data_IF_903898695666
#
_entry.id   IF_903898695666
#
_cell.length_a   1.000
_cell.length_b   1.000
_cell.length_c   1.000
_cell.angle_alpha   90.00
_cell.angle_beta   90.00
_cell.angle_gamma   90.00
#
_symmetry.space_group_name_H-M   'P 1'
#
loop_
_entity.id
_entity.type
_entity.pdbx_description
1 polymer ?
#
# COMPACT_ATOMS: atom_id res chain seq x y z
N UNK A 1 -1.56 -7.38 -24.08
CA UNK A 1 -0.83 -6.93 -23.32
C UNK A 1 -1.93 -5.90 -22.41
N UNK A 2 -2.17 -5.71 -21.53
CA UNK A 2 -3.21 -4.98 -20.82
C UNK A 2 -1.88 -3.71 -20.29
N UNK A 3 -2.39 -2.69 -21.24
CA UNK A 3 -1.60 -1.32 -20.94
C UNK A 3 -1.74 -1.13 -19.54
N UNK A 4 -0.74 -0.99 -18.63
CA UNK A 4 -0.45 -0.36 -17.49
C UNK A 4 -0.50 1.57 -17.44
N UNK A 5 -2.18 1.77 -17.31
CA UNK A 5 -2.33 3.11 -17.06
C UNK A 5 -2.53 3.82 -15.53
N UNK A 6 -1.75 4.76 -15.43
CA UNK A 6 -2.00 5.76 -14.13
C UNK A 6 -3.19 6.77 -14.91
N UNK A 7 -4.17 6.85 -13.97
CA UNK A 7 -5.15 7.96 -14.00
C UNK A 7 -4.85 9.31 -13.21
N UNK A 8 -3.77 9.34 -12.79
CA UNK A 8 -3.69 10.45 -11.59
C UNK A 8 -2.76 11.80 -12.21
N UNK A 9 -3.01 12.87 -12.40
CA UNK A 9 -2.55 14.04 -12.31
C UNK A 9 -1.09 13.90 -11.90
N UNK A 10 -0.01 14.55 -12.80
CA UNK A 10 1.27 14.65 -12.33
C UNK A 10 1.57 16.50 -11.87
N UNK A 11 1.75 15.95 -11.03
CA UNK A 11 1.98 17.24 -9.30
C UNK A 11 3.39 17.75 -9.32
N UNK A 12 4.10 16.63 -9.24
CA UNK A 12 5.47 16.91 -8.96
C UNK A 12 6.72 16.56 -10.25
N UNK A 13 6.41 16.96 -11.01
CA UNK A 13 7.36 15.95 -12.22
C UNK A 13 9.00 15.51 -12.27
N UNK A 14 9.78 16.35 -11.17
CA UNK A 14 11.07 15.98 -10.91
C UNK A 14 11.05 14.84 -9.64
N UNK A 15 9.73 14.35 -8.90
CA UNK A 15 9.91 13.92 -8.04
C UNK A 15 9.87 12.27 -8.34
N UNK A 16 10.31 11.35 -8.01
CA UNK A 16 9.80 9.64 -8.06
C UNK A 16 8.60 9.21 -7.61
N UNK A 17 7.61 8.50 -8.55
CA UNK A 17 6.26 7.76 -7.63
C UNK A 17 6.91 7.52 -6.60
N UNK A 18 5.76 7.56 -5.56
CA UNK A 18 6.11 6.90 -4.39
C UNK A 18 4.58 6.26 -3.87
N UNK A 19 4.98 5.61 -3.16
CA UNK A 19 3.97 4.63 -2.45
C UNK A 19 4.33 3.77 -1.35
N UNK A 20 3.65 4.04 0.16
CA UNK A 20 3.86 3.79 1.07
C UNK A 20 2.55 2.70 1.29
N UNK A 21 2.80 1.08 1.77
CA UNK A 21 1.85 0.62 1.78
C UNK A 21 1.95 0.39 3.11
N UNK A 22 0.80 0.56 3.77
CA UNK A 22 0.55 0.46 4.88
C UNK A 22 -0.92 0.43 5.79
N UNK A 23 -1.66 0.11 6.73
CA UNK A 23 -2.75 0.32 7.05
C UNK A 23 -3.30 1.49 7.73
N UNK A 24 -4.32 2.62 7.67
CA UNK A 24 -4.88 3.32 8.43
C UNK A 24 -6.51 3.08 8.78
N UNK A 25 -7.12 3.29 10.00
CA UNK A 25 -8.03 3.22 9.96
C UNK A 25 -9.05 3.54 8.78
N UNK A 26 -9.96 3.15 7.82
CA UNK A 26 -11.05 3.56 6.93
C UNK A 26 -10.38 3.94 5.94
N UNK A 27 -9.00 3.31 5.89
CA UNK A 27 -8.25 4.02 4.53
C UNK A 27 -8.43 3.07 3.98
N UNK A 28 -7.81 3.46 2.28
CA UNK A 28 -6.90 2.23 1.58
C UNK A 28 -5.84 1.80 1.96
N UNK A 29 -4.94 0.56 1.32
CA UNK A 29 -3.32 0.48 2.07
C UNK A 29 -2.48 1.38 1.44
N UNK A 30 -2.96 1.99 0.48
CA UNK A 30 -2.17 2.68 -0.41
C UNK A 30 -1.72 4.40 -0.30
N UNK A 31 -0.44 4.65 0.32
CA UNK A 31 -0.57 6.35 0.27
C UNK A 31 0.66 6.71 -0.32
N UNK A 32 0.14 7.82 -1.63
CA UNK A 32 0.99 8.21 -2.63
C UNK A 32 1.95 9.61 -2.22
N UNK A 33 2.84 9.79 -2.90
CA UNK A 33 3.66 10.90 -2.79
C UNK A 33 5.01 10.93 -3.41
N UNK A 34 5.48 12.33 -3.71
CA UNK A 34 6.19 12.39 -4.89
C UNK A 34 5.17 12.84 -6.10
N UNK A 35 5.57 12.27 -7.23
CA UNK A 35 4.81 12.54 -8.48
C UNK A 35 3.26 12.65 -8.54
N UNK A 36 2.98 12.28 -8.40
CA UNK A 36 1.46 12.11 -8.08
C UNK A 36 0.72 13.10 -6.57
N UNK A 37 1.46 13.53 -6.18
CA UNK A 37 1.21 14.25 -5.07
C UNK A 37 0.74 13.58 -3.92
N UNK A 38 0.55 13.90 -2.40
CA UNK A 38 -0.07 12.83 -1.45
C UNK A 38 -1.86 12.94 -1.28
N UNK A 39 -2.03 11.65 -1.19
CA UNK A 39 -3.30 10.88 -1.51
C UNK A 39 -3.16 9.58 -0.70
N UNK A 40 -4.63 9.14 -0.57
CA UNK A 40 -4.86 7.87 -0.05
C UNK A 40 -5.72 7.14 -1.51
N UNK A 41 -4.99 6.23 -2.29
CA UNK A 41 -5.79 6.02 -3.15
C UNK A 41 -6.49 4.42 -3.44
N UNK A 42 -7.37 3.92 -4.59
CA UNK A 42 -7.29 2.66 -4.48
C UNK A 42 -6.42 2.34 -5.71
N UNK A 43 -6.11 1.12 -5.53
CA UNK A 43 -4.75 0.45 -6.26
C UNK A 43 -4.68 0.25 -7.87
N UNK A 44 -6.32 0.78 -8.10
CA UNK A 44 -6.63 0.70 -10.00
C UNK A 44 -6.69 2.16 -10.27
N UNK A 45 -5.40 2.98 -9.33
CA UNK A 45 -6.08 4.41 -9.93
C UNK A 45 -4.46 4.48 -10.17
N UNK A 46 -3.56 3.70 -9.95
CA UNK A 46 -2.21 3.24 -10.06
C UNK A 46 -1.84 2.28 -10.91
N UNK A 47 -2.80 1.76 -11.52
CA UNK A 47 -2.52 0.26 -12.72
C UNK A 47 -2.06 -0.76 -11.50
N UNK A 48 -3.18 -1.50 -10.78
CA UNK A 48 -2.48 -2.25 -9.90
C UNK A 48 -3.58 -3.60 -10.38
N UNK A 49 -3.58 -5.02 -10.28
CA UNK A 49 -4.48 -6.05 -11.08
C UNK A 49 -5.26 -5.94 -10.28
N UNK A 50 -6.58 -6.02 -10.61
CA UNK A 50 -8.01 -6.62 -9.11
C UNK A 50 -7.66 -7.29 -8.87
N UNK A 51 -6.45 -8.30 -8.60
CA UNK A 51 -6.92 -9.40 -7.86
C UNK A 51 -6.07 -8.96 -6.39
N UNK A 52 -5.06 -7.48 -6.83
CA UNK A 52 -4.01 -7.38 -5.76
C UNK A 52 -4.91 -6.33 -4.84
N UNK A 53 -5.63 -5.54 -5.82
CA UNK A 53 -6.64 -4.52 -5.22
C UNK A 53 -7.53 -5.17 -4.06
N UNK A 54 -8.04 -6.21 -4.46
CA UNK A 54 -9.06 -6.99 -3.66
C UNK A 54 -8.34 -7.32 -2.21
N UNK A 55 -7.30 -8.34 -2.69
CA UNK A 55 -6.30 -8.74 -1.61
C UNK A 55 -5.93 -7.18 -0.60
N UNK A 56 -5.83 -6.19 -1.04
CA UNK A 56 -5.68 -4.84 -0.20
C UNK A 56 -6.73 -4.49 0.22
N UNK A 57 -7.78 -4.70 0.05
CA UNK A 57 -8.92 -4.05 0.75
C UNK A 57 -9.36 -5.17 2.03
N UNK A 58 -9.36 -6.56 1.13
CA UNK A 58 -9.47 -7.67 2.33
C UNK A 58 -8.49 -7.02 3.53
N UNK A 59 -7.47 -6.71 3.69
CA UNK A 59 -6.48 -6.61 4.39
C UNK A 59 -6.97 -5.68 5.40
N UNK A 60 -7.45 -4.34 4.92
CA UNK A 60 -7.68 -3.38 5.37
C UNK A 60 -9.02 -3.64 6.53
N UNK A 61 -10.21 -4.08 5.43
CA UNK A 61 -11.28 -4.30 5.66
C UNK A 61 -11.30 -5.49 7.51
N UNK A 62 -10.77 -6.53 7.41
CA UNK A 62 -10.49 -7.27 8.47
C UNK A 62 -9.65 -6.46 9.70
N UNK A 63 -8.71 -5.62 9.27
CA UNK A 63 -8.86 -5.14 10.68
C UNK A 63 -9.27 -3.83 11.15
N UNK A 64 -10.04 -3.06 9.96
CA UNK A 64 -11.22 -2.18 10.34
C UNK A 64 -12.18 -3.13 11.08
N UNK A 65 -12.90 -4.13 10.95
CA UNK A 65 -13.34 -4.63 11.87
C UNK A 65 -13.13 -5.11 13.00
N UNK A 66 -11.77 -5.12 13.56
CA UNK A 66 -11.49 -5.39 14.82
C UNK A 66 -11.26 -4.11 15.77
N UNK A 67 -11.09 -3.09 14.73
CA UNK A 67 -11.09 -2.10 15.49
C UNK A 67 -12.00 -1.45 16.79
N UNK A 68 -11.51 -1.12 17.37
CA UNK A 68 -12.07 -0.22 18.74
C UNK A 68 -12.45 1.07 18.56
N UNK A 69 -13.35 1.79 18.17
CA UNK A 69 -13.38 3.24 18.15
C UNK A 69 -13.31 3.97 19.43
N UNK A 70 -13.91 3.47 20.22
CA UNK A 70 -13.91 3.53 21.68
C UNK A 70 -12.72 3.42 22.48
N UNK A 71 -11.84 2.78 22.72
CA UNK A 71 -10.97 2.12 23.10
C UNK A 71 -9.66 1.67 22.08
N UNK A 72 -9.18 2.70 20.98
CA UNK A 72 -7.98 2.64 19.77
C UNK A 72 -6.90 1.75 20.22
N UNK A 73 -6.24 2.15 21.19
CA UNK A 73 -5.64 1.26 22.36
C UNK A 73 -5.29 -0.06 22.34
N UNK A 74 -6.56 -0.27 22.64
CA UNK A 74 -7.04 -2.16 23.06
C UNK A 74 -7.71 -2.60 22.34
N UNK A 75 -7.33 -2.44 20.95
CA UNK A 75 -8.02 -2.85 19.01
C UNK A 75 -7.34 -3.92 19.14
N UNK A 76 -7.84 -5.39 19.14
CA UNK A 76 -7.35 -6.69 18.47
C UNK A 76 -6.95 -6.58 17.48
N UNK A 77 -5.42 -7.11 17.04
CA UNK A 77 -5.32 -7.65 15.73
C UNK A 77 -5.11 -8.50 15.04
N UNK A 78 -5.59 -8.73 14.03
CA UNK A 78 -5.32 -9.87 12.84
C UNK A 78 -4.28 -10.59 13.44
N UNK A 79 -4.72 -12.14 13.39
CA UNK A 79 -3.35 -12.80 13.42
C UNK A 79 -2.03 -12.91 12.11
N UNK A 80 -1.08 -12.62 12.03
CA UNK A 80 0.20 -12.40 11.11
C UNK A 80 -0.28 -11.24 10.21
N UNK A 81 -1.23 -9.92 10.72
CA UNK A 81 -1.37 -9.19 10.33
C UNK A 81 -0.36 -7.91 9.55
N UNK A 82 0.35 -7.92 10.31
CA UNK A 82 2.07 -7.16 9.84
C UNK A 82 2.66 -7.77 8.65
N UNK A 83 2.76 -9.42 9.18
CA UNK A 83 2.98 -10.25 7.49
C UNK A 83 2.61 -10.14 6.83
N UNK A 84 1.22 -10.59 6.56
CA UNK A 84 0.44 -10.02 5.45
C UNK A 84 0.40 -8.75 4.67
N UNK A 85 0.75 -7.84 5.75
CA UNK A 85 0.70 -6.94 4.72
C UNK A 85 2.55 -6.32 3.93
N UNK A 86 3.50 -6.54 4.86
CA UNK A 86 4.72 -6.57 3.61
C UNK A 86 4.17 -7.66 2.30
N UNK A 87 3.77 -8.85 2.52
CA UNK A 87 3.77 -9.81 1.21
C UNK A 87 2.81 -8.98 0.34
N UNK A 88 2.18 -8.29 0.83
CA UNK A 88 1.08 -7.43 -0.01
C UNK A 88 2.13 -6.29 -0.94
N UNK A 89 2.56 -5.43 -0.03
CA UNK A 89 3.38 -4.61 -0.34
C UNK A 89 4.48 -4.93 -1.24
N UNK A 90 5.25 -6.37 -0.97
CA UNK A 90 5.87 -7.17 -2.12
C UNK A 90 5.49 -7.32 -3.40
N UNK A 91 4.03 -7.32 -3.24
CA UNK A 91 3.37 -7.77 -4.94
C UNK A 91 3.09 -6.23 -5.68
N UNK A 92 2.56 -5.22 -4.39
CA UNK A 92 2.71 -4.14 -5.02
C UNK A 92 3.81 -3.52 -5.65
N UNK A 93 5.00 -3.85 -5.09
CA UNK A 93 6.69 -3.77 -5.67
C UNK A 93 6.47 -4.32 -6.81
N UNK A 94 6.14 -5.84 -6.98
CA UNK A 94 6.71 -6.38 -8.40
C UNK A 94 5.01 -5.98 -9.33
N UNK A 95 3.99 -5.38 -9.46
CA UNK A 95 3.29 -4.46 -10.01
C UNK A 95 3.75 -4.02 -10.80
N UNK A 96 3.80 -2.84 -9.93
CA UNK A 96 4.49 -1.37 -10.20
C UNK A 96 5.53 -1.28 -11.25
N UNK A 97 5.84 -0.34 -11.97
CA UNK A 97 6.82 0.25 -12.85
C UNK A 97 8.44 0.16 -12.19
N UNK A 98 9.38 0.40 -13.04
CA UNK A 98 10.53 0.02 -12.04
C UNK A 98 11.27 1.60 -11.11
N UNK A 99 10.90 1.94 -12.02
CA UNK A 99 10.37 3.63 -11.22
C UNK A 99 10.12 4.35 -10.01
N UNK A 100 9.25 3.35 -9.35
CA UNK A 100 8.42 3.65 -8.33
C UNK A 100 9.21 3.33 -6.83
N UNK A 101 8.88 3.90 -6.10
CA UNK A 101 9.67 3.52 -4.55
C UNK A 101 8.82 3.40 -3.92
N UNK A 102 8.45 1.80 -3.36
CA UNK A 102 7.61 1.63 -2.87
C UNK A 102 8.13 0.71 -1.30
N UNK A 103 7.25 1.57 -0.31
CA UNK A 103 7.88 1.49 1.41
C UNK A 103 6.95 0.67 2.13
N UNK A 104 7.14 0.33 2.68
CA UNK A 104 6.41 -0.50 3.44
C UNK A 104 7.30 -0.68 5.32
N UNK A 105 6.17 -1.36 6.41
CA UNK A 105 6.79 -1.53 7.81
C UNK A 105 7.70 -2.71 7.70
N UNK A 106 8.73 -2.93 7.92
CA UNK A 106 9.02 -4.68 7.85
C UNK A 106 9.01 -5.23 9.41
N UNK A 107 8.37 -6.12 9.41
CA UNK A 107 8.04 -6.87 10.99
C UNK A 107 8.88 -7.37 11.33
N UNK A 108 10.23 -7.54 10.79
CA UNK A 108 11.57 -8.34 11.36
C UNK A 108 12.41 -7.26 12.06
N UNK A 109 12.72 -6.27 11.05
CA UNK A 109 13.58 -5.31 11.89
C UNK A 109 12.75 -4.05 12.34
N UNK A 110 11.03 -4.33 12.32
CA UNK A 110 10.42 -2.95 12.44
C UNK A 110 10.84 -1.59 12.50
N UNK A 111 11.04 -1.73 11.24
CA UNK A 111 11.30 -0.53 10.61
C UNK A 111 10.74 0.18 9.23
N UNK A 112 10.57 1.06 8.67
CA UNK A 112 9.95 1.41 7.03
C UNK A 112 11.09 1.32 6.26
N UNK A 113 10.78 0.50 5.17
CA UNK A 113 11.62 -0.30 4.21
C UNK A 113 11.37 0.21 2.83
N UNK A 114 12.24 0.37 2.09
CA UNK A 114 11.91 0.62 0.61
C UNK A 114 12.64 -1.38 0.03
N UNK A 115 11.20 -1.53 -0.42
CA UNK A 115 11.14 -2.81 -0.82
C UNK A 115 12.21 -2.67 -2.37
N UNK A 116 13.15 -3.48 -2.73
CA UNK A 116 13.85 -4.04 -3.67
C UNK A 116 12.96 -4.26 -4.74
N UNK A 117 13.51 -4.03 -6.09
CA UNK A 117 12.95 -4.67 -6.96
C UNK A 117 13.07 -6.50 -7.36
N UNK A 118 11.73 -6.98 -7.60
CA UNK A 118 11.94 -8.14 -7.85
C UNK A 118 13.21 -9.10 -8.90
N UNK A 119 13.37 -9.42 -8.87
CA UNK A 119 14.85 -10.44 -9.54
C UNK A 119 13.99 -11.04 -10.79
#
# INVERSE_FOLDING_TARGET
MSEFQITLPILEPDEPPRVDVHYEWRQYALWLSGRYGLDNVDGHEIGLSPALVRDLLLWTDTEDALFNEDDPANSPSSPNFRANGFELAKRVRAELPSEWIVTTFDPDSRKRVVLPLPR
#
